data_IF_786484689262
#
_entry.id   IF_786484689262
#
_cell.length_a   1.000
_cell.length_b   1.000
_cell.length_c   1.000
_cell.angle_alpha   90.00
_cell.angle_beta   90.00
_cell.angle_gamma   90.00
#
_symmetry.space_group_name_H-M   'P 1'
#
loop_
_entity.id
_entity.type
_entity.pdbx_description
1 polymer ?
#
# COMPACT_ATOMS: atom_id res chain seq x y z
N UNK A 1 -8.10 -14.75 3.54
CA UNK A 1 -7.85 -13.53 2.64
C UNK A 1 -6.47 -13.40 4.48
N UNK A 2 -5.20 -13.11 3.28
CA UNK A 2 -3.72 -12.57 4.65
C UNK A 2 -4.04 -11.13 4.94
N UNK A 3 -3.25 -10.49 5.85
CA UNK A 3 -3.41 -9.25 6.36
C UNK A 3 -2.88 -8.61 5.23
N UNK A 4 -2.13 -9.07 4.38
CA UNK A 4 -1.39 -7.72 3.42
C UNK A 4 -2.54 -7.99 2.25
N UNK A 5 -3.16 -9.36 1.83
CA UNK A 5 -4.16 -9.27 0.76
C UNK A 5 -5.03 -8.48 0.95
N UNK A 6 -5.94 -8.19 2.40
CA UNK A 6 -6.84 -7.37 3.07
C UNK A 6 -6.15 -6.30 2.47
N UNK A 7 -5.19 -5.30 2.88
CA UNK A 7 -4.24 -4.08 2.95
C UNK A 7 -4.37 -3.72 1.48
N UNK A 8 -4.03 -4.78 0.54
CA UNK A 8 -4.01 -4.69 -1.05
C UNK A 8 -4.63 -3.62 -1.64
N UNK A 9 -6.22 -5.13 -1.17
CA UNK A 9 -7.23 -4.71 -1.84
C UNK A 9 -8.07 -3.51 -1.19
N UNK A 10 -7.78 -3.24 -0.01
CA UNK A 10 -8.29 -1.80 0.52
C UNK A 10 -7.74 -0.64 0.23
N UNK A 11 -6.21 -0.93 -0.40
CA UNK A 11 -5.54 0.31 -0.92
C UNK A 11 -6.02 0.61 -2.31
N UNK A 12 -5.95 -0.92 -2.92
CA UNK A 12 -6.28 -0.67 -4.68
C UNK A 12 -8.02 -0.24 -4.81
N UNK A 13 -8.97 -0.48 -3.97
CA UNK A 13 -10.09 0.61 -4.43
C UNK A 13 -9.87 1.71 -4.06
N UNK A 14 -9.43 1.94 -2.82
CA UNK A 14 -9.13 3.52 -2.17
C UNK A 14 -8.55 4.10 -3.11
N UNK A 15 -7.90 3.52 -4.12
CA UNK A 15 -7.36 4.53 -5.13
C UNK A 15 -8.37 4.93 -6.43
N UNK A 16 -9.16 4.25 -6.57
CA UNK A 16 -10.60 4.47 -7.47
C UNK A 16 -11.83 5.10 -6.57
N UNK A 17 -11.46 5.74 -5.35
CA UNK A 17 -12.42 6.09 -4.78
C UNK A 17 -13.40 5.67 -3.86
N UNK A 18 -13.28 4.09 -4.25
CA UNK A 18 -14.28 3.72 -3.19
C UNK A 18 -13.53 2.61 -1.58
N UNK A 19 -14.16 3.69 -0.53
CA UNK A 19 -13.60 3.77 0.64
C UNK A 19 -14.23 2.31 1.60
N UNK A 20 -15.44 1.82 1.37
CA UNK A 20 -16.04 0.93 2.08
C UNK A 20 -15.04 0.14 2.48
N UNK A 21 -14.25 -0.88 2.13
CA UNK A 21 -13.44 -1.99 2.29
C UNK A 21 -12.67 -1.19 3.32
N UNK A 22 -11.75 0.02 2.99
CA UNK A 22 -10.70 0.47 4.01
C UNK A 22 -11.38 0.90 5.09
N UNK A 23 -12.65 1.57 5.30
CA UNK A 23 -13.19 1.99 6.11
C UNK A 23 -14.02 0.55 7.00
N UNK A 24 -13.79 -0.48 6.62
CA UNK A 24 -14.18 -1.82 7.48
C UNK A 24 -12.88 -2.11 8.03
N UNK A 25 -11.66 -2.11 7.33
CA UNK A 25 -10.33 -2.45 8.13
C UNK A 25 -9.79 -1.78 9.18
N UNK A 26 -9.83 -0.18 8.53
CA UNK A 26 -9.27 0.63 9.37
C UNK A 26 -9.35 1.26 10.46
N UNK A 27 -8.68 1.40 11.56
CA UNK A 27 -9.29 2.03 12.73
C UNK A 27 -9.79 3.43 12.58
N UNK A 28 -10.57 4.13 13.39
CA UNK A 28 -11.08 5.39 13.20
C UNK A 28 -9.47 6.47 13.78
N UNK A 29 -8.67 5.99 14.58
CA UNK A 29 -7.56 6.65 15.32
C UNK A 29 -6.28 6.66 14.11
N UNK A 30 -6.46 5.89 13.13
CA UNK A 30 -5.28 5.43 12.16
C UNK A 30 -4.60 6.81 12.32
N UNK A 31 -3.05 6.78 11.92
CA UNK A 31 -2.00 7.30 11.47
C UNK A 31 -1.53 6.77 10.27
N UNK A 32 -1.04 7.48 9.02
CA UNK A 32 0.03 7.08 8.28
C UNK A 32 1.23 7.50 8.61
N UNK A 33 2.48 6.96 8.67
CA UNK A 33 3.62 8.58 8.36
C UNK A 33 4.13 7.82 7.24
N UNK A 34 4.36 8.76 6.05
CA UNK A 34 6.03 8.67 5.18
C UNK A 34 6.90 9.76 5.11
N UNK A 35 8.03 8.71 5.11
CA UNK A 35 9.20 9.68 5.29
C UNK A 35 9.34 10.72 6.30
N UNK A 36 8.59 10.50 7.51
CA UNK A 36 8.49 11.17 8.73
C UNK A 36 7.39 12.29 8.81
N UNK A 37 6.76 11.95 7.95
CA UNK A 37 5.32 12.84 7.78
C UNK A 37 4.28 12.22 8.10
N UNK A 38 3.22 12.72 9.21
CA UNK A 38 2.28 11.65 9.68
C UNK A 38 1.15 12.45 9.37
N UNK A 39 -0.17 11.64 8.86
CA UNK A 39 -1.54 12.10 8.40
C UNK A 39 -2.39 11.06 9.24
N UNK A 40 -3.51 11.60 9.36
CA UNK A 40 -4.89 10.93 10.19
C UNK A 40 -5.75 9.92 8.74
N UNK A 41 -6.69 9.60 9.16
CA UNK A 41 -7.32 8.79 7.96
C UNK A 41 -7.58 8.84 7.20
N UNK A 42 -8.37 10.69 7.03
CA UNK A 42 -9.10 11.03 6.53
C UNK A 42 -8.32 11.87 5.05
N UNK A 43 -7.32 12.34 6.09
CA UNK A 43 -6.02 13.45 4.75
C UNK A 43 -5.12 11.65 4.27
N UNK A 44 -5.54 10.49 4.57
CA UNK A 44 -4.62 9.33 4.12
C UNK A 44 -5.44 9.12 2.80
N UNK A 45 -7.19 9.12 3.06
CA UNK A 45 -7.82 8.82 1.93
C UNK A 45 -7.94 9.68 0.47
N UNK A 46 -7.59 10.88 0.84
CA UNK A 46 -7.12 12.05 -0.30
C UNK A 46 -5.91 11.92 -0.67
N UNK A 47 -5.02 11.62 -0.25
CA UNK A 47 -3.65 10.56 -0.65
C UNK A 47 -3.67 9.51 -1.58
N UNK A 48 -4.57 8.97 -1.06
CA UNK A 48 -4.52 7.56 -1.54
C UNK A 48 -5.36 7.61 -3.29
N UNK A 49 -6.67 7.98 -2.93
CA UNK A 49 -7.23 8.35 -3.98
C UNK A 49 -6.19 9.61 -5.03
N UNK A 50 -5.92 10.49 -4.45
CA UNK A 50 -4.74 11.35 -5.83
C UNK A 50 -4.07 10.76 -5.94
N UNK A 51 -3.25 9.77 -5.85
CA UNK A 51 -2.64 9.02 -6.46
C UNK A 51 -2.79 7.41 -7.61
N UNK A 52 -4.46 7.64 -7.29
CA UNK A 52 -4.91 6.16 -8.21
C UNK A 52 -4.39 6.28 -9.67
N UNK A 53 -4.23 7.70 -10.60
CA UNK A 53 -4.19 7.93 -11.88
C UNK A 53 -2.81 7.37 -11.91
N UNK A 54 -2.03 8.15 -10.82
CA UNK A 54 -0.10 8.29 -10.98
C UNK A 54 0.49 6.82 -10.75
N UNK A 55 -0.07 6.19 -10.01
CA UNK A 55 0.88 4.73 -9.31
C UNK A 55 0.32 3.55 -9.56
N UNK A 56 0.52 2.58 -10.35
CA UNK A 56 0.28 1.16 -10.18
C UNK A 56 0.89 0.50 -9.16
N UNK A 57 0.30 0.15 -8.33
CA UNK A 57 0.50 -1.50 -7.28
C UNK A 57 0.90 -2.86 -8.23
N UNK A 58 2.01 -3.13 -7.53
CA UNK A 58 2.43 -4.52 -8.63
C UNK A 58 2.42 -5.40 -7.57
N UNK A 59 3.03 -6.92 -7.69
CA UNK A 59 2.95 -7.86 -6.49
C UNK A 59 3.43 -7.66 -5.36
N UNK A 60 2.76 -8.16 -4.10
CA UNK A 60 3.35 -8.01 -3.15
C UNK A 60 3.89 -9.65 -2.61
N UNK A 61 4.56 -9.38 -1.41
CA UNK A 61 5.32 -10.43 -0.52
C UNK A 61 5.18 -10.06 0.94
N UNK A 62 4.89 -10.87 1.62
CA UNK A 62 4.83 -10.67 3.17
C UNK A 62 5.83 -11.17 3.83
N UNK A 63 6.57 -10.17 4.89
CA UNK A 63 7.87 -10.40 5.30
C UNK A 63 7.91 -11.45 6.80
N UNK A 64 6.43 -10.89 7.38
CA UNK A 64 6.23 -11.09 8.82
C UNK A 64 4.79 -10.57 9.19
N UNK A 65 4.32 -11.29 9.62
CA UNK A 65 2.72 -11.33 9.99
C UNK A 65 2.12 -11.99 11.72
N UNK A 66 2.00 -11.31 12.15
CA UNK A 66 1.43 -11.86 13.46
C UNK A 66 -0.10 -11.19 13.93
N UNK A 67 -0.53 -11.65 14.95
CA UNK A 67 -2.14 -11.08 15.44
C UNK A 67 -2.14 -9.59 14.87
N UNK A 68 -0.60 -8.70 15.76
CA UNK A 68 -0.78 -7.49 15.74
C UNK A 68 0.30 -6.53 14.86
N UNK A 69 0.65 -6.99 14.09
CA UNK A 69 1.62 -6.60 13.16
C UNK A 69 1.73 -7.45 11.86
N UNK A 70 2.23 -6.54 10.66
CA UNK A 70 2.28 -7.31 9.25
C UNK A 70 3.56 -6.04 8.47
N UNK A 71 4.40 -6.99 8.13
CA UNK A 71 5.54 -5.79 7.33
C UNK A 71 5.62 -6.51 6.22
N UNK A 72 5.63 -6.13 5.25
CA UNK A 72 5.27 -6.40 3.50
C UNK A 72 5.85 -5.84 3.15
N UNK A 73 6.37 -5.73 1.32
CA UNK A 73 6.69 -5.31 0.43
C UNK A 73 5.76 -5.35 -0.92
N UNK A 74 5.92 -4.44 -1.53
CA UNK A 74 5.44 -4.52 -2.91
C UNK A 74 6.21 -3.56 -3.90
N UNK A 75 6.03 -3.92 -5.04
CA UNK A 75 6.35 -3.25 -6.14
C UNK A 75 5.24 -1.97 -6.48
N UNK A 76 5.77 -0.50 -7.11
CA UNK A 76 5.25 0.19 -7.51
C UNK A 76 5.57 0.85 -8.84
N UNK A 77 5.04 1.23 -9.50
CA UNK A 77 5.61 1.83 -10.91
C UNK A 77 5.04 3.22 -10.83
N UNK A 78 5.64 4.07 -10.94
CA UNK A 78 4.95 5.46 -11.51
C UNK A 78 4.69 5.87 -13.04
N UNK A 79 3.63 5.83 -13.24
CA UNK A 79 2.77 5.36 -14.73
C UNK A 79 4.04 6.90 -15.91
N UNK A 80 3.72 7.64 -15.37
CA UNK A 80 4.42 8.64 -16.62
C UNK A 80 5.50 8.77 -16.72
N UNK A 81 6.45 8.20 -15.44
CA UNK A 81 8.27 8.67 -15.74
C UNK A 81 9.10 7.24 -15.46
N UNK A 82 7.65 6.00 -15.96
CA UNK A 82 8.35 4.57 -15.62
C UNK A 82 9.56 4.67 -14.86
N UNK A 83 9.31 4.97 -13.55
CA UNK A 83 9.54 4.68 -12.44
C UNK A 83 9.88 3.64 -11.39
N UNK A 84 10.40 2.95 -10.58
CA UNK A 84 10.49 1.87 -10.24
C UNK A 84 10.45 2.05 -8.57
N UNK A 85 9.98 1.15 -7.87
CA UNK A 85 9.76 1.60 -6.49
C UNK A 85 9.67 0.18 -5.42
N UNK A 86 9.95 -0.04 -4.86
CA UNK A 86 9.53 -0.80 -3.69
C UNK A 86 9.00 -0.05 -2.61
N UNK A 87 7.97 -0.61 -2.16
CA UNK A 87 7.24 -0.06 -0.79
C UNK A 87 7.67 -0.77 0.27
N UNK A 88 8.01 -0.54 1.54
CA UNK A 88 7.90 -1.39 2.67
C UNK A 88 7.38 -1.05 3.46
N UNK A 89 6.12 -1.57 4.00
CA UNK A 89 5.00 -1.37 5.38
C UNK A 89 5.41 -2.50 6.46
N UNK A 90 5.34 -1.37 7.36
CA UNK A 90 5.23 -1.63 8.54
C UNK A 90 3.68 -1.32 9.27
N UNK A 91 2.61 -2.01 9.28
CA UNK A 91 1.46 -1.96 9.75
C UNK A 91 1.21 -2.49 11.01
N UNK A 92 0.47 -1.54 11.81
CA UNK A 92 0.37 -1.55 13.68
C UNK A 92 -1.33 -2.24 13.48
N UNK A 93 -2.26 -3.03 14.23
CA UNK A 93 -3.45 -3.62 14.40
C UNK A 93 -3.66 -3.03 15.82
N UNK A 94 -4.82 -2.14 16.01
CA UNK A 94 -5.71 -2.09 17.23
C UNK A 94 -7.29 -3.06 17.01
N UNK A 95 -7.46 -3.80 17.89
CA UNK A 95 -8.93 -4.14 18.38
C UNK A 95 -9.14 -4.64 16.61
N UNK A 96 -7.91 -5.51 16.34
CA UNK A 96 -8.39 -6.31 14.69
C UNK A 96 -8.35 -5.27 13.57
N UNK A 97 -8.08 -3.91 13.71
CA UNK A 97 -7.86 -2.97 12.73
C UNK A 97 -6.80 -2.26 12.27
N UNK A 98 -6.66 -1.70 11.60
CA UNK A 98 -4.82 -1.24 10.86
C UNK A 98 -5.07 -0.28 11.56
N UNK A 99 -4.41 0.36 12.79
CA UNK A 99 -4.31 1.86 13.63
C UNK A 99 -2.71 2.77 13.01
N UNK A 100 -2.23 2.03 12.88
CA UNK A 100 -0.66 2.58 12.19
C UNK A 100 -0.03 1.65 10.67
N UNK A 101 0.25 3.17 9.89
CA UNK A 101 1.17 2.57 8.89
C UNK A 101 2.18 3.70 8.64
N UNK A 102 3.25 2.52 8.72
CA UNK A 102 4.59 3.35 8.27
C UNK A 102 5.41 2.94 6.89
N UNK A 103 5.85 3.48 6.30
CA UNK A 103 5.93 3.32 4.53
C UNK A 103 7.22 4.19 4.39
N UNK A 104 8.08 3.06 3.78
CA UNK A 104 9.41 3.44 3.23
C UNK A 104 9.82 3.04 2.16
N UNK A 105 10.10 3.76 0.89
CA UNK A 105 9.43 4.11 -0.61
C UNK A 105 11.30 3.92 -0.83
N UNK A 106 11.93 2.87 -1.82
CA UNK A 106 12.94 3.01 -2.49
C UNK A 106 12.78 2.90 -3.86
N UNK A 107 13.20 3.54 -4.21
CA UNK A 107 13.84 3.74 -5.91
C UNK A 107 14.43 2.63 -6.14
N UNK A 108 14.00 1.80 -7.26
CA UNK A 108 15.39 0.65 -7.94
C UNK A 108 15.08 0.63 -9.54
N UNK A 109 16.57 0.75 -9.72
CA UNK A 109 17.08 1.26 -11.31
C UNK A 109 16.54 0.63 -12.29
N UNK A 110 16.13 -0.96 -12.33
CA UNK A 110 15.11 -1.37 -13.37
C UNK A 110 14.02 -2.06 -12.86
N UNK A 111 13.35 -2.36 -13.98
CA UNK A 111 11.75 -3.03 -13.80
C UNK A 111 11.79 -4.36 -13.37
N UNK A 112 10.83 -4.18 -12.35
CA UNK A 112 10.65 -5.49 -10.99
C UNK A 112 10.22 -6.64 -12.26
N UNK A 113 9.35 -6.42 -13.25
CA UNK A 113 8.83 -7.41 -13.95
C UNK A 113 9.75 -7.78 -15.15
N UNK A 114 10.68 -7.39 -15.36
CA UNK A 114 11.83 -8.19 -16.29
C UNK A 114 12.22 -10.12 -16.25
N UNK A 115 12.07 -10.35 -17.05
CA UNK A 115 12.51 -11.60 -16.41
C UNK A 115 11.47 -12.76 -15.40
N UNK A 116 10.44 -11.67 -15.16
CA UNK A 116 9.31 -12.18 -14.56
C UNK A 116 7.98 -13.10 -15.30
N UNK A 117 7.37 -13.49 -14.68
CA UNK A 117 6.05 -13.95 -14.92
C UNK A 117 4.78 -13.24 -14.69
N UNK A 118 4.88 -12.04 -14.72
CA UNK A 118 4.09 -10.82 -14.37
C UNK A 118 4.53 -9.75 -15.23
N UNK A 119 3.36 -8.54 -15.04
CA UNK A 119 3.51 -7.52 -15.93
C UNK A 119 2.49 -6.39 -15.30
N UNK A 120 3.26 -5.51 -15.47
CA UNK A 120 2.12 -4.19 -14.72
C UNK A 120 0.49 -4.26 -15.48
N UNK A 121 0.45 -4.17 -16.49
CA UNK A 121 -0.94 -4.44 -17.02
C UNK A 121 -1.79 -5.38 -16.25
N UNK A 122 -1.44 -6.25 -15.52
CA UNK A 122 -2.10 -7.45 -14.59
C UNK A 122 -2.91 -6.83 -13.03
N UNK A 123 -1.96 -5.71 -13.29
CA UNK A 123 -2.04 -4.50 -11.44
C UNK A 123 -2.97 -3.08 -11.85
N UNK A 124 -3.16 -3.22 -13.62
CA UNK A 124 -3.75 -1.92 -13.25
C UNK A 124 -5.45 -1.82 -13.20
#
# INVERSE_FOLDING_TARGET
MTKADAFVRAWKLAQKGDFSFFDEIVHTDYESENQGVSINKELSKGVISGNGNLITIGPHRTIYEDNSFLCFVRYAKVREDALFCELISAVHYKDGKIIKNETIREEIASDPSEGEDWNWEDYE
#
